data_IF_889056761582
#
_entry.id   IF_889056761582
#
_cell.length_a   1.000
_cell.length_b   1.000
_cell.length_c   1.000
_cell.angle_alpha   90.00
_cell.angle_beta   90.00
_cell.angle_gamma   90.00
#
_symmetry.space_group_name_H-M   'P 1'
#
loop_
_entity.id
_entity.type
_entity.pdbx_description
1 polymer ?
#
# COMPACT_ATOMS: atom_id res chain seq x y z
N UNK A 1 -26.31 -20.63 11.51
CA UNK A 1 -25.47 -19.55 10.44
C UNK A 1 -24.89 -18.58 10.75
N UNK A 2 -26.36 -17.36 11.69
CA UNK A 2 -25.54 -16.23 12.27
C UNK A 2 -24.44 -16.32 13.73
N UNK A 3 -25.02 -17.25 13.92
CA UNK A 3 -24.20 -17.94 15.40
C UNK A 3 -22.87 -17.67 15.20
N UNK A 4 -22.46 -18.95 14.26
CA UNK A 4 -21.01 -19.04 13.92
C UNK A 4 -20.29 -17.36 13.31
N UNK A 5 -21.15 -17.08 12.59
CA UNK A 5 -20.40 -15.64 11.67
C UNK A 5 -19.72 -14.94 13.30
N UNK A 6 -20.98 -14.46 14.33
CA UNK A 6 -20.63 -13.92 15.40
C UNK A 6 -19.57 -14.58 16.31
N UNK A 7 -19.70 -16.01 16.56
CA UNK A 7 -18.36 -16.06 17.10
C UNK A 7 -17.21 -15.59 16.32
N UNK A 8 -16.97 -16.59 14.95
CA UNK A 8 -15.87 -15.92 14.22
C UNK A 8 -15.32 -14.06 14.44
N UNK A 9 -16.52 -13.88 14.44
CA UNK A 9 -16.16 -12.01 14.59
C UNK A 9 -15.87 -11.76 15.94
N UNK A 10 -16.33 -12.25 17.03
CA UNK A 10 -15.54 -12.09 18.20
C UNK A 10 -14.15 -12.97 18.58
N UNK A 11 -13.93 -13.94 17.86
CA UNK A 11 -12.88 -14.81 18.34
C UNK A 11 -11.85 -13.91 17.56
N UNK A 12 -11.68 -13.28 16.26
CA UNK A 12 -11.07 -12.65 15.64
C UNK A 12 -10.97 -11.25 16.57
N UNK A 13 -11.54 -10.72 16.88
CA UNK A 13 -11.53 -9.39 17.81
C UNK A 13 -10.80 -9.93 19.23
N UNK A 14 -11.41 -10.70 19.42
CA UNK A 14 -10.36 -11.27 20.77
C UNK A 14 -9.03 -11.54 20.66
N UNK A 15 -8.43 -12.14 19.14
CA UNK A 15 -6.97 -12.74 18.99
C UNK A 15 -6.16 -11.32 18.61
N UNK A 16 -6.92 -10.23 17.97
CA UNK A 16 -6.46 -9.36 17.28
C UNK A 16 -6.35 -8.18 18.49
N UNK A 17 -7.17 -8.08 19.78
CA UNK A 17 -7.17 -7.54 21.00
C UNK A 17 -5.60 -7.93 21.92
N UNK A 18 -5.61 -9.24 22.32
CA UNK A 18 -5.11 -10.06 23.13
C UNK A 18 -3.47 -10.27 22.77
N UNK A 19 -3.02 -10.05 21.31
CA UNK A 19 -1.91 -10.36 21.10
C UNK A 19 -1.46 -9.13 20.14
N UNK A 20 -1.71 -8.30 20.31
CA UNK A 20 -1.10 -7.17 19.30
C UNK A 20 -0.53 -5.70 19.82
N UNK A 21 0.67 -6.57 20.97
CA UNK A 21 1.68 -5.41 20.89
C UNK A 21 2.05 -4.89 19.68
N UNK A 22 2.29 -3.78 19.30
CA UNK A 22 2.73 -3.62 18.00
C UNK A 22 4.13 -2.88 18.07
N UNK A 23 5.07 -3.92 17.27
CA UNK A 23 6.66 -3.47 16.89
C UNK A 23 6.79 -2.60 17.01
N UNK A 24 6.14 -2.40 16.18
CA UNK A 24 6.46 -0.77 14.88
C UNK A 24 5.25 -0.79 14.63
N UNK A 25 4.91 0.88 14.69
CA UNK A 25 3.76 1.59 13.74
C UNK A 25 4.61 2.99 13.14
N UNK A 26 4.20 3.20 11.93
CA UNK A 26 4.81 4.03 10.84
C UNK A 26 3.61 4.27 9.80
N UNK A 27 3.68 6.06 9.86
CA UNK A 27 2.95 6.12 8.97
C UNK A 27 3.70 7.52 7.72
N UNK A 28 3.67 7.37 6.76
CA UNK A 28 4.55 8.52 6.11
C UNK A 28 3.65 9.01 4.78
N UNK A 29 3.58 10.31 5.00
CA UNK A 29 3.29 11.12 3.24
C UNK A 29 5.08 11.46 2.52
N UNK A 30 4.56 10.82 1.36
CA UNK A 30 5.71 11.34 0.39
C UNK A 30 5.42 11.86 -0.66
N UNK A 31 6.01 13.04 -1.23
CA UNK A 31 5.93 13.81 -2.58
C UNK A 31 7.20 13.80 -3.62
N UNK A 32 7.15 13.29 -4.82
CA UNK A 32 8.32 12.97 -5.44
C UNK A 32 7.82 13.83 -6.71
N UNK A 33 9.06 14.05 -7.90
CA UNK A 33 8.87 14.07 -9.13
C UNK A 33 9.80 13.14 -10.36
N UNK A 34 9.00 13.04 -11.04
CA UNK A 34 9.43 12.19 -12.30
C UNK A 34 8.68 12.49 -13.65
N UNK A 35 9.86 11.70 -14.27
CA UNK A 35 9.18 11.72 -15.86
C UNK A 35 8.92 10.34 -16.27
N UNK A 36 7.19 10.56 -17.18
CA UNK A 36 6.93 9.41 -17.70
C UNK A 36 7.38 9.25 -18.69
N UNK A 37 8.06 8.17 -19.75
CA UNK A 37 8.24 8.19 -20.90
C UNK A 37 7.36 6.64 -21.77
N UNK A 38 6.70 6.99 -22.41
CA UNK A 38 6.18 6.46 -23.18
C UNK A 38 6.24 5.86 -24.35
N UNK A 39 6.88 4.91 -24.89
CA UNK A 39 7.07 4.51 -26.78
C UNK A 39 6.08 3.09 -27.22
N UNK A 40 5.47 4.02 -28.17
CA UNK A 40 4.62 3.07 -29.27
C UNK A 40 5.09 2.89 -30.39
N UNK A 41 5.16 1.16 -30.76
CA UNK A 41 5.44 0.92 -32.17
C UNK A 41 4.26 0.47 -32.65
N UNK A 42 3.63 0.57 -33.95
CA UNK A 42 2.87 0.26 -34.18
C UNK A 42 2.82 0.16 -35.99
N UNK A 43 3.12 -0.63 -36.64
CA UNK A 43 2.94 -0.77 -37.75
C UNK A 43 4.50 0.16 -38.41
N UNK A 44 5.22 0.09 -38.27
CA UNK A 44 6.53 1.00 -38.32
C UNK A 44 6.30 2.63 -38.20
N UNK A 45 5.38 3.06 -37.36
CA UNK A 45 5.52 4.36 -36.91
C UNK A 45 6.02 4.14 -35.51
N UNK A 46 7.00 5.03 -35.22
CA UNK A 46 6.97 5.12 -33.62
C UNK A 46 6.81 6.62 -33.53
N UNK A 47 6.36 6.32 -32.02
CA UNK A 47 5.54 7.52 -31.47
C UNK A 47 6.20 7.60 -29.83
N UNK A 48 6.47 9.11 -29.33
CA UNK A 48 7.29 8.68 -27.81
C UNK A 48 6.29 10.10 -27.62
N UNK A 49 5.63 9.22 -26.26
CA UNK A 49 5.61 10.27 -24.99
C UNK A 49 6.11 10.69 -24.33
N UNK A 50 6.48 12.06 -24.31
CA UNK A 50 6.99 12.60 -22.20
C UNK A 50 6.43 13.46 -21.72
N UNK A 51 5.84 12.60 -20.34
CA UNK A 51 4.97 13.86 -19.63
C UNK A 51 6.30 13.67 -18.47
N UNK A 52 5.73 14.96 -17.40
CA UNK A 52 6.45 15.37 -15.97
C UNK A 52 5.44 14.86 -15.33
N UNK A 53 5.95 14.38 -14.42
CA UNK A 53 4.38 14.08 -13.13
C UNK A 53 5.35 14.32 -11.58
N UNK A 54 4.49 14.64 -11.11
CA UNK A 54 3.94 14.83 -9.79
C UNK A 54 3.43 13.89 -8.69
N UNK A 55 4.67 13.06 -8.03
CA UNK A 55 3.94 11.57 -7.47
C UNK A 55 3.64 11.97 -5.77
N UNK A 56 2.30 11.71 -5.63
CA UNK A 56 1.99 12.03 -3.92
C UNK A 56 1.77 10.39 -3.74
N UNK A 57 2.06 10.42 -2.34
CA UNK A 57 1.41 8.61 -1.48
C UNK A 57 1.77 9.28 -0.13
N UNK A 58 1.03 7.80 -0.05
CA UNK A 58 0.61 7.81 1.75
C UNK A 58 1.53 6.62 1.66
N UNK A 59 2.04 6.15 2.59
CA UNK A 59 2.86 4.82 3.22
C UNK A 59 2.39 4.43 4.79
N UNK A 60 1.76 3.28 5.10
CA UNK A 60 1.74 3.05 6.46
C UNK A 60 2.55 1.75 6.71
N UNK A 61 3.05 1.34 7.56
CA UNK A 61 3.93 0.28 8.12
C UNK A 61 3.53 -0.25 9.70
N UNK A 62 3.52 -1.23 9.86
CA UNK A 62 3.12 -1.92 10.70
C UNK A 62 3.67 -3.58 11.22
N UNK A 63 4.55 -3.98 12.19
CA UNK A 63 4.74 -5.34 12.85
C UNK A 63 4.43 -5.48 14.15
N UNK A 64 4.40 -7.00 13.93
CA UNK A 64 3.93 -7.31 15.19
C UNK A 64 5.32 -7.71 16.46
N UNK A 65 5.34 -7.18 17.69
CA UNK A 65 6.71 -7.67 18.28
C UNK A 65 6.72 -9.40 18.79
N UNK A 66 5.59 -10.30 18.09
CA UNK A 66 6.20 -11.79 18.35
C UNK A 66 4.81 -12.15 17.24
N UNK A 67 4.78 -13.20 16.60
CA UNK A 67 6.31 -13.90 16.06
C UNK A 67 7.16 -12.67 14.83
N UNK A 68 7.98 -13.02 15.38
CA UNK A 68 9.44 -11.54 14.17
C UNK A 68 9.70 -11.92 13.15
N UNK A 69 8.40 -12.23 12.42
CA UNK A 69 8.96 -12.09 10.89
C UNK A 69 7.76 -11.70 10.14
N UNK A 70 6.36 -11.00 10.62
CA UNK A 70 5.48 -10.32 10.39
C UNK A 70 4.98 -9.20 10.12
N UNK A 71 5.39 -8.51 8.61
CA UNK A 71 5.28 -7.32 8.39
C UNK A 71 4.52 -7.02 7.83
N UNK A 72 3.52 -6.16 7.56
CA UNK A 72 2.32 -5.69 6.84
C UNK A 72 2.73 -3.83 6.26
N UNK A 73 3.29 -3.84 5.57
CA UNK A 73 2.97 -2.13 4.80
C UNK A 73 1.39 -2.16 3.38
N UNK A 74 1.27 -0.89 3.77
CA UNK A 74 0.62 -0.30 2.79
C UNK A 74 1.03 0.55 2.45
N UNK A 75 1.22 1.19 0.92
CA UNK A 75 1.55 2.24 0.45
C UNK A 75 0.32 2.73 -0.61
N UNK A 76 0.11 3.87 -1.34
CA UNK A 76 -0.83 4.27 -1.91
C UNK A 76 -0.42 5.77 -2.77
N UNK A 77 -0.08 5.45 -4.03
CA UNK A 77 0.48 6.28 -4.64
C UNK A 77 -0.83 6.72 -5.79
N UNK A 78 -0.24 8.39 -5.80
CA UNK A 78 -0.90 8.93 -7.17
C UNK A 78 0.07 9.55 -7.53
N UNK A 79 -0.17 9.38 -9.03
CA UNK A 79 0.29 10.82 -10.04
C UNK A 79 -0.81 11.72 -11.11
N UNK A 80 0.25 12.94 -10.77
CA UNK A 80 -0.69 13.95 -11.68
C UNK A 80 0.04 14.44 -12.82
N UNK A 81 0.29 13.98 -13.98
CA UNK A 81 0.37 14.66 -15.17
C UNK A 81 0.56 15.83 -15.19
N UNK A 82 1.47 16.18 -15.66
CA UNK A 82 1.80 18.24 -15.74
C UNK A 82 1.81 18.34 -18.04
#
# INVERSE_FOLDING_TARGET
>A
MILFRVLLVLFLVLVTYSSVLAGNFGVGAHIGYGVFKHKEIDKGQEARSTQDVILFGVSGEYSFVKPDKFFVGITTDWTIGL
#
